data_IF_889378859882
#
_entry.id   IF_889378859882
#
_cell.length_a   1.000
_cell.length_b   1.000
_cell.length_c   1.000
_cell.angle_alpha   90.00
_cell.angle_beta   90.00
_cell.angle_gamma   90.00
#
_symmetry.space_group_name_H-M   'P 1'
#
loop_
_entity.id
_entity.type
_entity.pdbx_description
1 polymer ?
#
# COMPACT_ATOMS: atom_id res chain seq x y z
N UNK A 1 -18.91 -0.90 -8.80
CA UNK A 1 -18.52 -1.36 -7.58
C UNK A 1 -18.42 -2.94 -7.28
N UNK A 2 -17.08 -3.43 -6.83
CA UNK A 2 -17.30 -4.80 -6.86
C UNK A 2 -18.22 -5.46 -5.81
N UNK A 3 -18.71 -6.61 -6.14
CA UNK A 3 -19.55 -7.24 -5.08
C UNK A 3 -18.93 -8.13 -4.58
N UNK A 4 -19.46 -8.53 -3.23
CA UNK A 4 -19.61 -9.55 -1.89
C UNK A 4 -18.26 -10.04 -1.58
N UNK A 5 -18.71 -11.08 -2.72
CA UNK A 5 -17.30 -11.98 -3.04
C UNK A 5 -15.83 -11.71 -3.90
N UNK A 6 -15.93 -11.01 -4.17
CA UNK A 6 -14.75 -10.07 -5.13
C UNK A 6 -14.05 -9.89 -3.74
N UNK A 7 -15.02 -8.44 -3.46
CA UNK A 7 -14.75 -7.56 -1.94
C UNK A 7 -13.34 -8.96 -1.25
N UNK A 8 -14.36 -10.22 -0.47
CA UNK A 8 -13.87 -10.78 0.37
C UNK A 8 -12.77 -11.58 0.02
N UNK A 9 -12.44 -11.81 -1.59
CA UNK A 9 -11.71 -12.67 -2.10
C UNK A 9 -10.12 -11.55 -1.92
N UNK A 10 -10.46 -9.91 -2.39
CA UNK A 10 -9.48 -9.03 -2.36
C UNK A 10 -8.94 -8.62 -0.81
N UNK A 11 -10.16 -8.62 0.17
CA UNK A 11 -9.35 -8.35 1.84
C UNK A 11 -8.68 -9.72 2.05
N UNK A 12 -9.14 -10.95 1.79
CA UNK A 12 -7.91 -11.96 2.15
C UNK A 12 -6.33 -11.91 1.42
N UNK A 13 -6.49 -11.28 0.35
CA UNK A 13 -5.17 -11.40 -0.96
C UNK A 13 -4.70 -10.19 -0.21
N UNK A 14 -5.25 -9.03 -0.14
CA UNK A 14 -4.31 -8.16 0.69
C UNK A 14 -4.27 -7.75 2.07
N UNK A 15 -4.83 -8.95 2.84
CA UNK A 15 -4.39 -8.87 4.48
C UNK A 15 -3.01 -10.13 4.38
N UNK A 16 -3.09 -10.81 3.50
CA UNK A 16 -2.10 -12.18 3.80
C UNK A 16 -0.80 -11.47 3.12
N UNK A 17 -0.59 -10.50 1.99
CA UNK A 17 0.51 -9.46 1.19
C UNK A 17 0.81 -8.88 2.51
N UNK A 18 -0.62 -8.09 3.20
CA UNK A 18 0.21 -6.62 4.72
C UNK A 18 0.93 -7.81 5.68
N UNK A 19 0.19 -8.71 5.72
CA UNK A 19 1.06 -9.50 6.51
C UNK A 19 2.46 -10.35 6.49
N UNK A 20 2.82 -10.57 4.88
CA UNK A 20 4.08 -11.51 4.41
C UNK A 20 4.78 -9.83 4.71
N UNK A 21 4.70 -9.11 4.16
CA UNK A 21 4.79 -7.26 4.52
C UNK A 21 5.70 -7.02 5.64
N UNK A 22 4.52 -6.91 6.43
CA UNK A 22 5.60 -6.77 7.86
C UNK A 22 6.00 -7.81 8.45
N UNK A 23 5.78 -8.85 8.08
CA UNK A 23 7.25 -9.90 8.50
C UNK A 23 8.67 -10.12 8.12
N UNK A 24 8.37 -9.84 6.83
CA UNK A 24 9.82 -9.83 5.95
C UNK A 24 10.14 -8.02 6.83
N UNK A 25 9.97 -7.16 6.92
CA UNK A 25 10.63 -5.77 7.38
C UNK A 25 10.60 -6.07 8.58
N UNK A 26 10.06 -6.49 9.81
CA UNK A 26 10.03 -7.03 11.08
C UNK A 26 11.39 -7.61 11.08
N UNK A 27 11.58 -8.83 10.25
CA UNK A 27 12.86 -9.75 10.10
C UNK A 27 14.26 -9.05 9.81
N UNK A 28 13.90 -8.13 9.24
CA UNK A 28 14.91 -7.22 8.68
C UNK A 28 15.74 -6.64 10.44
N UNK A 29 14.82 -5.82 10.61
CA UNK A 29 14.45 -5.19 11.90
C UNK A 29 15.45 -5.70 13.17
N UNK A 30 15.21 -7.35 13.04
CA UNK A 30 15.78 -8.43 13.97
C UNK A 30 16.79 -8.59 14.10
N UNK A 31 17.31 -8.60 12.71
CA UNK A 31 18.64 -8.61 11.92
C UNK A 31 19.50 -7.58 12.57
N UNK A 32 19.04 -6.28 12.62
CA UNK A 32 19.80 -5.06 13.05
C UNK A 32 19.86 -5.15 14.71
N UNK A 33 18.89 -5.45 15.00
CA UNK A 33 18.95 -6.13 17.22
C UNK A 33 20.63 -6.23 16.74
N UNK A 34 20.82 -7.61 16.20
CA UNK A 34 21.96 -8.52 16.46
C UNK A 34 23.50 -7.49 15.78
N UNK A 35 23.22 -6.54 15.74
CA UNK A 35 23.85 -5.23 14.99
C UNK A 35 24.55 -4.51 16.12
N UNK A 36 23.52 -4.06 17.16
CA UNK A 36 23.78 -3.19 18.21
C UNK A 36 22.88 -2.28 18.29
N UNK A 37 21.51 -2.06 17.31
CA UNK A 37 20.40 -1.04 17.45
C UNK A 37 19.55 -1.41 18.17
N UNK A 38 19.42 -1.06 19.08
CA UNK A 38 18.59 -1.61 19.76
C UNK A 38 17.28 -0.58 20.72
N UNK A 39 17.27 0.47 20.09
CA UNK A 39 17.03 1.78 20.44
C UNK A 39 15.12 2.07 19.82
N UNK A 40 15.08 1.35 18.63
CA UNK A 40 14.03 1.68 17.65
C UNK A 40 13.14 0.56 17.41
N UNK A 41 13.44 -0.75 17.97
CA UNK A 41 12.96 -2.00 17.81
C UNK A 41 11.77 -2.27 18.59
N UNK A 42 11.12 -1.86 20.00
CA UNK A 42 10.35 -1.58 20.22
C UNK A 42 8.64 -0.76 20.22
N UNK A 43 9.30 -0.03 19.44
CA UNK A 43 8.51 1.40 18.53
C UNK A 43 7.97 1.05 17.37
N UNK A 44 9.17 -0.35 16.80
CA UNK A 44 8.92 -0.79 15.23
C UNK A 44 7.75 -1.77 15.58
N UNK A 45 7.83 -2.59 16.54
CA UNK A 45 7.10 -3.57 16.96
C UNK A 45 5.51 -3.23 17.22
N UNK A 46 5.14 -2.17 18.04
CA UNK A 46 4.15 -1.31 18.41
C UNK A 46 3.23 -1.02 16.64
N UNK A 47 3.60 -0.54 16.20
CA UNK A 47 3.66 0.26 14.78
C UNK A 47 3.29 -1.01 13.58
N UNK A 48 3.89 -1.69 13.98
CA UNK A 48 3.41 -3.53 13.17
C UNK A 48 2.64 -4.02 13.68
N UNK A 49 2.38 -4.34 15.05
CA UNK A 49 1.04 -5.09 15.46
C UNK A 49 -0.24 -4.14 16.22
N UNK A 50 -0.19 -3.25 16.26
CA UNK A 50 -1.15 -2.66 16.16
C UNK A 50 -2.41 -2.60 15.43
N UNK A 51 -1.96 -2.01 14.06
CA UNK A 51 -2.72 -1.91 12.93
C UNK A 51 -3.25 -3.07 12.20
N UNK A 52 -1.68 -4.20 12.36
CA UNK A 52 -1.87 -5.28 11.85
C UNK A 52 -2.99 -6.22 12.75
N UNK A 53 -3.14 -6.10 14.10
CA UNK A 53 -4.46 -7.01 14.94
C UNK A 53 -5.12 -6.26 14.55
N UNK A 54 -5.65 -4.97 14.59
CA UNK A 54 -6.59 -4.17 14.16
C UNK A 54 -7.35 -5.10 12.89
N UNK A 55 -6.65 -4.70 11.83
CA UNK A 55 -7.19 -5.42 10.87
C UNK A 55 -7.53 -7.01 10.83
N UNK A 56 -6.76 -7.90 11.65
CA UNK A 56 -7.57 -8.99 11.53
C UNK A 56 -8.73 -9.04 12.29
N UNK A 57 -8.96 -7.89 13.22
CA UNK A 57 -10.22 -8.14 13.92
C UNK A 57 -11.56 -7.64 13.29
N UNK A 58 -11.39 -6.47 12.46
CA UNK A 58 -11.90 -6.15 11.27
C UNK A 58 -12.55 -7.24 10.82
N UNK A 59 -11.46 -8.03 9.80
CA UNK A 59 -11.53 -9.67 8.71
C UNK A 59 -12.30 -10.26 9.51
N UNK A 60 -11.97 -10.92 10.97
CA UNK A 60 -12.59 -11.67 11.48
C UNK A 60 -13.84 -11.15 11.89
N UNK A 61 -14.16 -10.27 12.14
CA UNK A 61 -15.92 -9.69 12.40
C UNK A 61 -16.83 -9.59 10.91
N UNK A 62 -16.19 -9.18 9.78
CA UNK A 62 -16.62 -9.02 8.60
C UNK A 62 -15.57 -9.41 7.37
N UNK A 63 -15.63 -10.89 6.60
CA UNK A 63 -14.92 -11.00 5.34
C UNK A 63 -14.75 -10.44 3.99
N UNK A 64 -16.00 -9.38 4.06
CA UNK A 64 -16.54 -8.95 2.92
C UNK A 64 -16.46 -7.41 3.26
N UNK A 65 -15.96 -7.37 4.22
CA UNK A 65 -15.95 -5.71 4.95
C UNK A 65 -15.01 -4.76 3.89
N UNK A 66 -15.77 -3.69 3.37
CA UNK A 66 -15.14 -2.59 2.10
C UNK A 66 -14.26 -1.89 3.53
N UNK A 67 -14.68 -1.61 4.42
CA UNK A 67 -13.98 0.04 5.28
C UNK A 67 -12.62 -0.91 5.81
N UNK A 68 -12.15 -2.22 5.68
CA UNK A 68 -10.69 -3.24 5.82
C UNK A 68 -9.76 -2.44 5.23
N UNK A 69 -9.83 -2.46 4.18
CA UNK A 69 -9.07 -1.62 2.78
C UNK A 69 -8.18 -0.50 3.70
N UNK A 70 -9.24 0.65 4.18
CA UNK A 70 -8.81 1.69 4.98
C UNK A 70 -8.35 1.68 6.53
N UNK A 71 -8.47 0.53 6.99
CA UNK A 71 -7.71 0.37 8.18
C UNK A 71 -6.06 -0.02 7.76
N UNK A 72 -6.04 -1.47 6.90
CA UNK A 72 -4.95 -1.53 6.50
C UNK A 72 -4.22 -0.75 6.01
N UNK A 73 -4.45 0.34 4.95
CA UNK A 73 -3.53 1.41 4.15
C UNK A 73 -3.07 2.32 5.39
N UNK A 74 -4.04 2.74 6.57
CA UNK A 74 -3.55 3.65 8.00
C UNK A 74 -2.60 3.33 8.36
N UNK A 75 -2.80 1.94 8.66
CA UNK A 75 -2.02 0.80 9.37
C UNK A 75 -0.63 1.23 8.52
N UNK A 76 -0.94 0.37 7.49
CA UNK A 76 0.30 0.42 6.57
C UNK A 76 1.34 1.53 6.59
N UNK A 77 0.79 3.17 6.08
CA UNK A 77 1.45 4.00 5.76
C UNK A 77 2.68 4.33 7.08
N UNK A 78 1.20 4.40 8.49
CA UNK A 78 2.32 4.22 9.12
C UNK A 78 3.23 4.25 9.90
N UNK A 79 3.05 2.33 9.56
CA UNK A 79 4.45 1.54 9.57
C UNK A 79 5.63 1.67 8.88
N UNK A 80 4.91 2.46 7.55
CA UNK A 80 6.33 2.51 6.32
C UNK A 80 6.47 3.89 6.56
N UNK A 81 6.28 4.94 7.32
CA UNK A 81 6.45 6.35 7.79
C UNK A 81 7.75 6.36 8.33
N UNK A 82 7.43 5.21 9.81
CA UNK A 82 7.99 4.69 11.09
C UNK A 82 9.60 4.03 10.54
N UNK A 83 9.31 3.35 9.23
CA UNK A 83 10.11 2.67 8.77
C UNK A 83 11.32 3.54 8.01
N UNK A 84 10.75 4.36 7.25
CA UNK A 84 11.66 5.19 6.33
C UNK A 84 12.45 6.51 6.92
N UNK A 85 11.91 6.69 7.86
CA UNK A 85 12.51 7.85 8.87
C UNK A 85 13.49 7.43 10.20
N UNK A 86 13.19 5.83 10.16
CA UNK A 86 14.01 5.32 11.30
C UNK A 86 15.49 4.54 10.31
N UNK A 87 14.94 4.57 8.93
CA UNK A 87 15.89 3.37 8.15
C UNK A 87 17.31 4.03 7.78
N UNK A 88 18.86 3.86 7.55
CA UNK A 88 19.09 3.61 6.84
C UNK A 88 19.24 3.77 5.18
N UNK A 89 18.43 3.63 4.81
CA UNK A 89 18.68 2.28 3.57
C UNK A 89 17.34 2.99 2.56
N UNK A 90 17.85 3.71 1.61
CA UNK A 90 17.18 4.35 0.53
C UNK A 90 16.30 3.51 -0.14
N UNK A 91 16.29 2.32 -0.07
CA UNK A 91 15.72 1.23 -0.59
C UNK A 91 14.43 0.90 0.00
N UNK A 92 14.21 1.13 0.59
CA UNK A 92 12.66 1.32 1.50
C UNK A 92 11.40 1.13 1.14
N UNK A 93 12.00 2.67 0.16
CA UNK A 93 10.82 2.88 -0.74
C UNK A 93 10.40 1.41 -1.71
N UNK A 94 11.13 0.26 -1.61
CA UNK A 94 10.36 -0.57 -2.07
C UNK A 94 9.33 -1.66 -1.71
N UNK A 95 9.08 -1.16 -0.63
CA UNK A 95 8.28 -1.17 0.70
C UNK A 95 6.83 -0.80 0.08
N UNK A 96 6.97 0.33 -0.33
CA UNK A 96 5.43 1.02 -0.60
C UNK A 96 4.96 1.05 -2.09
N UNK A 97 5.51 0.26 -2.79
CA UNK A 97 5.66 -0.28 -4.41
C UNK A 97 4.70 -1.12 -4.41
N UNK A 98 4.80 -2.28 -3.40
CA UNK A 98 4.69 -3.89 -2.92
C UNK A 98 2.91 -3.48 -2.03
N UNK A 99 3.06 -2.38 -1.54
CA UNK A 99 1.86 -2.12 -0.93
C UNK A 99 0.64 -1.71 -1.50
N UNK A 100 1.30 -0.67 -2.65
CA UNK A 100 -0.24 -0.03 -3.85
C UNK A 100 -0.28 -0.95 -4.78
N UNK A 101 0.94 -1.89 -5.07
CA UNK A 101 0.46 -2.97 -6.03
C UNK A 101 -0.50 -4.37 -5.08
N UNK A 102 -0.86 -4.20 -3.71
CA UNK A 102 -1.45 -5.03 -3.26
C UNK A 102 -2.70 -4.33 -3.43
N UNK A 103 -3.12 -2.95 -2.97
CA UNK A 103 -4.43 -2.52 -3.03
C UNK A 103 -4.48 -2.26 -4.46
N UNK A 104 -4.26 -2.43 -5.55
CA UNK A 104 -4.65 -2.59 -7.01
C UNK A 104 -5.85 -3.50 -7.39
N UNK A 105 -5.76 -4.27 -6.18
CA UNK A 105 -7.26 -5.26 -6.49
C UNK A 105 -8.33 -5.33 -5.51
N UNK A 106 -8.59 -3.68 -5.69
CA UNK A 106 -9.52 -3.49 -5.29
C UNK A 106 -10.11 -2.30 -6.20
N UNK A 107 -9.44 -2.23 -7.42
CA UNK A 107 -9.87 -1.51 -8.90
C UNK A 107 -10.61 0.25 -7.95
N UNK A 108 -9.99 0.85 -6.87
CA UNK A 108 -10.37 1.60 -6.19
C UNK A 108 -9.55 3.10 -6.61
N UNK A 109 -9.93 4.04 -7.66
CA UNK A 109 -8.82 5.09 -7.76
C UNK A 109 -8.59 5.99 -6.88
N UNK A 110 -9.64 6.19 -5.61
CA UNK A 110 -9.38 7.22 -4.81
C UNK A 110 -8.34 6.42 -3.65
N UNK A 111 -8.46 5.45 -3.45
CA UNK A 111 -7.57 4.06 -2.63
C UNK A 111 -5.72 4.58 -3.00
N UNK A 112 -6.11 4.19 -4.57
CA UNK A 112 -4.53 4.17 -4.97
C UNK A 112 -4.17 5.57 -4.79
N UNK A 113 -4.41 6.74 -5.17
CA UNK A 113 -4.58 8.22 -5.50
C UNK A 113 -4.21 8.08 -3.91
N UNK A 114 -4.43 8.13 -3.01
CA UNK A 114 -4.73 8.52 -1.83
C UNK A 114 -3.35 7.93 -0.97
N UNK A 115 -2.78 6.88 -1.45
CA UNK A 115 -1.61 5.83 -0.69
C UNK A 115 -0.52 6.47 -1.65
N UNK A 116 -0.49 6.80 -2.99
CA UNK A 116 0.16 7.59 -3.27
C UNK A 116 1.06 8.74 -3.05
N UNK A 117 0.12 9.75 -2.92
CA UNK A 117 0.13 11.57 -2.71
C UNK A 117 0.71 11.48 -0.84
N UNK A 118 0.00 9.95 -0.01
CA UNK A 118 1.00 10.31 1.11
C UNK A 118 1.90 9.63 1.08
N UNK A 119 2.41 8.28 0.55
CA UNK A 119 3.40 7.60 0.34
C UNK A 119 4.76 8.64 -0.56
N UNK A 120 4.39 9.36 -1.64
CA UNK A 120 5.41 10.54 -1.79
C UNK A 120 5.57 11.89 -0.88
N UNK A 121 4.68 12.11 0.07
CA UNK A 121 4.93 13.15 0.97
C UNK A 121 5.97 12.55 2.23
N UNK A 122 5.77 10.89 2.45
CA UNK A 122 6.20 10.42 3.61
C UNK A 122 8.29 10.50 2.92
N UNK A 123 8.42 10.42 1.57
CA UNK A 123 9.68 9.99 1.16
C UNK A 123 9.96 11.57 0.97
N UNK A 124 9.45 12.64 0.63
CA UNK A 124 9.98 13.83 0.19
C UNK A 124 9.98 14.54 1.51
N UNK A 125 9.47 14.32 2.65
CA UNK A 125 9.55 14.52 4.48
C UNK A 125 10.83 13.77 4.92
N UNK A 126 11.23 12.50 4.55
CA UNK A 126 12.36 12.15 4.55
C UNK A 126 13.67 12.67 3.93
N UNK A 127 13.76 12.99 2.64
CA UNK A 127 14.54 13.71 1.87
C UNK A 127 14.91 14.88 2.74
N UNK A 128 13.83 15.72 3.19
CA UNK A 128 13.93 17.24 3.94
C UNK A 128 14.86 16.79 4.83
N UNK A 129 14.49 16.10 5.60
CA UNK A 129 14.90 15.51 7.03
C UNK A 129 16.33 15.34 6.63
N UNK A 130 16.90 14.41 5.69
CA UNK A 130 17.96 13.71 5.98
C UNK A 130 19.21 15.09 5.21
N UNK A 131 18.95 15.37 4.33
CA UNK A 131 19.15 17.24 3.88
C UNK A 131 19.47 17.83 4.80
N UNK A 132 18.71 18.67 5.70
CA UNK A 132 18.57 20.12 6.52
C UNK A 132 18.90 19.65 8.00
N UNK A 133 18.23 18.44 8.62
CA UNK A 133 19.41 17.72 10.14
C UNK A 133 20.51 17.12 10.10
N UNK A 134 20.06 15.75 9.28
CA UNK A 134 21.27 15.23 8.89
C UNK A 134 22.60 15.77 8.15
N UNK A 135 22.03 16.78 7.35
CA UNK A 135 23.45 17.44 6.82
C UNK A 135 23.85 16.16 5.37
N UNK A 136 23.02 15.09 5.09
CA UNK A 136 23.38 14.08 4.68
C UNK A 136 23.57 14.59 2.60
N UNK A 137 24.67 16.09 2.29
CA UNK A 137 24.45 16.31 0.81
C UNK A 137 25.71 15.86 -0.19
N UNK A 138 26.48 14.61 0.05
CA UNK A 138 26.91 13.82 -1.02
C UNK A 138 26.28 14.52 -2.23
N UNK A 139 26.82 14.35 -3.08
CA UNK A 139 26.36 13.99 -5.01
C UNK A 139 25.83 12.52 -5.07
N UNK A 140 26.49 11.77 -4.58
CA UNK A 140 25.40 10.65 -4.84
C UNK A 140 23.94 10.22 -3.95
N UNK A 141 24.23 10.88 -2.73
CA UNK A 141 23.09 10.92 -1.93
C UNK A 141 21.60 11.93 -2.67
N UNK A 142 22.19 12.68 -3.29
CA UNK A 142 21.20 13.77 -4.03
C UNK A 142 21.05 13.03 -5.34
N UNK A 143 21.70 12.47 -5.98
CA UNK A 143 20.78 11.83 -7.00
C UNK A 143 20.30 10.44 -6.57
N UNK A 144 20.51 9.95 -5.67
CA UNK A 144 19.30 9.01 -5.04
C UNK A 144 18.06 9.54 -5.03
N UNK A 145 18.06 11.09 -4.56
CA UNK A 145 17.03 11.54 -4.36
C UNK A 145 15.60 11.66 -4.71
N UNK A 146 16.68 11.66 -5.56
CA UNK A 146 16.10 12.52 -7.03
C UNK A 146 15.45 10.96 -7.98
N UNK A 147 16.44 9.99 -8.09
CA UNK A 147 15.53 8.55 -8.29
C UNK A 147 14.25 8.39 -7.40
N UNK A 148 14.71 8.49 -6.70
CA UNK A 148 13.53 8.24 -5.06
C UNK A 148 11.93 8.72 -5.98
N UNK A 149 12.26 10.21 -5.67
CA UNK A 149 11.06 10.86 -5.85
C UNK A 149 10.07 10.61 -7.39
N UNK A 150 11.40 10.61 -8.23
CA UNK A 150 10.47 10.24 -9.56
C UNK A 150 10.70 9.16 -9.89
N UNK A 151 10.97 8.05 -8.68
CA UNK A 151 10.56 6.76 -9.01
C UNK A 151 9.14 6.77 -8.67
N UNK A 152 8.74 6.83 -7.42
CA UNK A 152 7.27 7.05 -6.77
C UNK A 152 6.37 8.06 -7.87
N UNK A 153 6.82 9.29 -7.77
CA UNK A 153 5.85 10.18 -9.44
C UNK A 153 5.54 9.37 -10.99
N UNK A 154 6.76 8.80 -11.26
CA UNK A 154 6.14 7.19 -12.40
C UNK A 154 5.21 6.47 -12.17
N UNK A 155 5.97 5.55 -10.89
CA UNK A 155 4.81 4.86 -10.17
C UNK A 155 3.37 4.87 -9.85
N UNK A 156 3.15 6.15 -8.71
CA UNK A 156 1.75 7.11 -9.21
C UNK A 156 0.98 7.05 -9.95
N UNK A 157 1.56 8.03 -11.05
CA UNK A 157 0.86 8.09 -12.44
C UNK A 157 0.75 6.52 -13.28
N UNK A 158 1.73 5.76 -13.03
CA UNK A 158 0.97 4.71 -14.20
C UNK A 158 0.01 3.37 -13.04
N UNK A 159 0.55 3.77 -12.00
CA UNK A 159 -1.17 3.03 -10.91
C UNK A 159 -2.23 3.74 -11.32
N UNK A 160 -1.99 5.21 -11.00
CA UNK A 160 -3.47 5.68 -11.18
C UNK A 160 -4.23 5.48 -12.49
N UNK A 161 -3.45 5.96 -13.79
CA UNK A 161 -3.92 5.27 -15.55
C UNK A 161 -4.52 4.06 -15.38
N UNK A 162 -3.40 2.83 -14.83
CA UNK A 162 -3.78 1.74 -14.99
C UNK A 162 -5.16 1.43 -14.13
N UNK A 163 -5.72 1.95 -13.03
CA UNK A 163 -6.60 1.64 -12.35
C UNK A 163 -7.82 1.76 -12.82
N UNK A 164 -7.50 3.57 -13.53
CA UNK A 164 -8.96 3.78 -14.01
C UNK A 164 -9.17 3.26 -15.27
N UNK A 165 -8.16 3.14 -15.76
CA UNK A 165 -8.15 1.89 -17.47
C UNK A 165 -9.29 0.73 -16.96
N UNK A 166 -8.25 -0.09 -16.06
CA UNK A 166 -9.00 -1.73 -15.51
C UNK A 166 -10.65 -1.15 -14.79
N UNK A 167 -10.54 -0.24 -13.94
CA UNK A 167 -12.33 0.31 -13.90
C UNK A 167 -12.83 0.15 -14.83
N UNK A 168 -12.91 0.76 -15.65
CA UNK A 168 -13.40 1.57 -16.66
C UNK A 168 -13.65 0.00 -17.97
N UNK A 169 -13.08 -1.09 -17.89
CA UNK A 169 -12.97 -2.39 -18.68
C UNK A 169 -13.67 -3.06 -17.71
N UNK A 170 -14.14 -3.05 -16.66
CA UNK A 170 -14.37 -3.78 -15.64
C UNK A 170 -16.18 -3.69 -15.33
N UNK A 171 -16.35 -2.25 -15.54
CA UNK A 171 -17.85 -1.78 -15.93
C UNK A 171 -17.99 -2.07 -17.33
N UNK A 172 -17.61 -2.21 -18.16
CA UNK A 172 -17.69 -1.98 -19.59
C UNK A 172 -18.30 -3.52 -19.52
N UNK A 173 -17.01 -4.90 -19.06
CA UNK A 173 -17.75 -5.90 -18.69
C UNK A 173 -19.04 -6.62 -18.09
N UNK A 174 -19.10 -5.75 -17.17
CA UNK A 174 -20.66 -5.99 -16.57
C UNK A 174 -21.64 -5.39 -16.92
N UNK A 175 -21.38 -4.39 -18.27
CA UNK A 175 -22.57 -3.78 -18.57
C UNK A 175 -23.11 -4.86 -19.53
N UNK A 176 -22.23 -5.58 -20.35
CA UNK A 176 -21.84 -5.89 -21.49
C UNK A 176 -22.62 -8.10 -21.26
N UNK A 177 -22.51 -7.67 -19.69
CA UNK A 177 -23.39 -8.91 -19.08
C UNK A 177 -24.44 -8.64 -19.01
N UNK A 178 -25.02 -7.87 -18.22
CA UNK A 178 -26.56 -7.38 -18.09
C UNK A 178 -27.25 -6.93 -19.21
N UNK A 179 -26.68 -6.65 -20.67
CA UNK A 179 -27.59 -6.39 -21.84
C UNK A 179 -28.28 -8.10 -22.43
N UNK A 180 -26.77 -9.11 -21.93
CA UNK A 180 -27.26 -10.41 -22.28
C UNK A 180 -28.68 -10.78 -21.98
N UNK A 181 -28.44 -10.78 -20.72
CA UNK A 181 -29.51 -11.44 -19.75
C UNK A 181 -30.76 -10.69 -19.98
N UNK A 182 -30.53 -9.37 -20.01
CA UNK A 182 -31.86 -8.78 -20.94
C UNK A 182 -32.51 -9.29 -22.42
N UNK A 183 -31.91 -9.29 -22.96
CA UNK A 183 -32.17 -9.58 -24.33
C UNK A 183 -32.72 -11.22 -23.98
N UNK A 184 -32.10 -12.44 -23.79
CA UNK A 184 -32.65 -13.29 -23.10
C UNK A 184 -33.73 -13.78 -22.99
N UNK A 185 -34.12 -12.77 -21.80
CA UNK A 185 -35.48 -12.36 -20.77
C UNK A 185 -36.78 -11.94 -21.76
N UNK A 186 -36.36 -10.71 -22.43
CA UNK A 186 -37.33 -10.53 -24.02
C UNK A 186 -37.53 -12.00 -24.71
N UNK A 187 -36.22 -12.70 -25.29
CA UNK A 187 -36.70 -13.56 -25.91
C UNK A 187 -37.88 -14.73 -25.54
N UNK A 188 -37.81 -14.58 -24.19
CA UNK A 188 -38.22 -15.60 -23.33
C UNK A 188 -40.16 -15.10 -23.11
N UNK A 189 -40.53 -13.79 -22.89
CA UNK A 189 -41.47 -13.19 -22.69
C UNK A 189 -42.17 -13.26 -24.23
#
# INVERSE_FOLDING_TARGET
MLDKSAIQRSNRVVLLIYLITNLMVSIGYILEIFKGTWEYFFILILFACIPLIASFIVYFKNHASNSLKYFIIIGYLLYYAFVVFTSQHMITLVYLFCAIASFYVYLDVTLIRVTCIVGFLINLGKIIYDYTVLKLTSADLITEYIIILGSIALMSISLIVATKLAVHFNNKSIESILDKQREKELMLS
#
